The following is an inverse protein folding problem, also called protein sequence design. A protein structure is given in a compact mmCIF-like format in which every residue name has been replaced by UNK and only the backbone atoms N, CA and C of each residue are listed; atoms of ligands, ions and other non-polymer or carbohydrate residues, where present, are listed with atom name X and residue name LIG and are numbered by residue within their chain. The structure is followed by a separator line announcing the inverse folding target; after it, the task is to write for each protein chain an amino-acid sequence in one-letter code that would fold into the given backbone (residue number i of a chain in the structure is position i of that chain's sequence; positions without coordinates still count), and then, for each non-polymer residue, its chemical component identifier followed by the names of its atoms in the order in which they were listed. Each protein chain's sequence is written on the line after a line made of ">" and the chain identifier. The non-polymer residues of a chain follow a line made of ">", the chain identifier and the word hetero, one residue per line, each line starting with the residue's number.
data_IF_078748562433
#
_entry.id   IF_078748562433
#
_cell.length_a   1.000
_cell.length_b   1.000
_cell.length_c   1.000
_cell.angle_alpha   90.00
_cell.angle_beta   90.00
_cell.angle_gamma   90.00
#
_symmetry.space_group_name_H-M   'P 1'
#
loop_
_entity.id
_entity.type
_entity.pdbx_description
1 polymer ?
#
# COMPACT_ATOMS: atom_id res chain seq x y z
N UNK A 1 18.96 -10.80 32.01
CA UNK A 1 17.43 -10.97 32.93
C UNK A 1 16.55 -10.85 31.46
N UNK A 2 16.01 -11.87 30.93
CA UNK A 2 14.66 -11.47 30.19
C UNK A 2 13.61 -11.65 31.24
N UNK A 3 12.79 -10.19 31.13
CA UNK A 3 12.01 -9.52 31.64
C UNK A 3 10.48 -10.30 31.07
N UNK A 4 10.02 -11.66 31.33
CA UNK A 4 8.83 -12.36 31.08
C UNK A 4 7.97 -11.11 31.66
N UNK A 5 7.92 -10.43 30.09
CA UNK A 5 6.19 -9.09 29.79
C UNK A 5 5.37 -10.46 30.36
N UNK A 6 4.09 -9.59 30.83
CA UNK A 6 3.09 -10.27 31.40
C UNK A 6 2.01 -10.60 29.83
N UNK A 7 3.01 -9.91 28.94
CA UNK A 7 2.29 -10.28 27.38
C UNK A 7 2.55 -11.88 27.32
N UNK A 8 3.14 -12.69 27.43
CA UNK A 8 3.97 -13.90 26.73
C UNK A 8 2.36 -15.04 27.74
N UNK A 9 1.82 -14.68 29.21
CA UNK A 9 1.29 -15.81 30.04
C UNK A 9 -0.08 -15.62 28.79
N UNK A 10 -0.62 -15.02 28.05
CA UNK A 10 -2.31 -14.82 27.81
C UNK A 10 -2.04 -16.23 26.44
N UNK A 11 -1.19 -15.79 25.35
CA UNK A 11 -0.50 -16.48 24.35
C UNK A 11 -0.33 -17.77 25.04
N UNK A 12 0.27 -18.45 26.01
CA UNK A 12 0.58 -19.73 26.76
C UNK A 12 -1.28 -19.76 27.02
N UNK A 13 -2.08 -19.50 27.53
CA UNK A 13 -3.24 -19.51 28.21
C UNK A 13 -4.19 -20.14 27.13
N UNK A 14 -4.34 -19.09 26.30
CA UNK A 14 -5.59 -19.17 24.56
C UNK A 14 -4.53 -20.27 23.71
N UNK A 15 -3.23 -20.92 23.49
CA UNK A 15 -2.58 -21.57 22.75
C UNK A 15 -2.43 -20.69 21.54
N UNK A 16 -1.67 -19.42 21.93
CA UNK A 16 -1.42 -18.90 20.09
C UNK A 16 -0.05 -18.99 19.98
N UNK A 17 0.23 -19.01 18.97
CA UNK A 17 1.89 -19.06 18.49
C UNK A 17 2.05 -18.02 18.46
N UNK A 18 1.44 -16.64 18.36
CA UNK A 18 2.04 -15.45 18.35
C UNK A 18 1.08 -14.56 18.94
N UNK A 19 1.20 -13.28 19.02
CA UNK A 19 0.34 -12.22 19.98
C UNK A 19 -0.39 -11.83 18.25
N UNK A 20 -1.58 -12.26 18.35
CA UNK A 20 -2.85 -11.74 17.60
C UNK A 20 -2.95 -10.02 17.30
N UNK A 21 -2.64 -9.44 18.45
CA UNK A 21 -2.31 -8.08 18.32
C UNK A 21 -1.11 -7.14 17.74
N UNK A 22 -0.35 -8.16 17.82
CA UNK A 22 1.34 -7.57 17.59
C UNK A 22 1.27 -6.59 15.85
N UNK A 23 1.54 -5.63 15.86
CA UNK A 23 1.51 -4.78 15.01
C UNK A 23 2.01 -5.56 13.68
N UNK A 24 2.85 -6.29 13.29
CA UNK A 24 3.82 -7.16 12.81
C UNK A 24 3.68 -8.10 12.73
N UNK A 25 3.00 -9.29 12.38
CA UNK A 25 2.75 -10.67 12.41
C UNK A 25 3.35 -11.33 11.37
N UNK A 26 4.62 -11.66 11.23
CA UNK A 26 5.10 -12.67 10.14
C UNK A 26 4.05 -13.57 9.57
N UNK A 27 3.72 -13.94 8.14
CA UNK A 27 2.56 -14.36 7.69
C UNK A 27 1.53 -14.50 7.74
N UNK A 28 0.98 -12.84 8.34
CA UNK A 28 -0.27 -12.60 8.24
C UNK A 28 -0.98 -13.17 7.12
N UNK A 29 -2.48 -13.28 6.69
CA UNK A 29 -2.82 -14.38 6.04
C UNK A 29 -4.06 -12.93 5.98
N UNK A 30 -4.29 -12.11 5.33
CA UNK A 30 -5.80 -11.86 4.84
C UNK A 30 -7.09 -12.47 5.09
N UNK A 31 -7.98 -12.32 5.89
CA UNK A 31 -8.94 -13.51 5.69
C UNK A 31 -10.23 -12.28 5.17
N UNK A 32 -10.46 -12.19 4.20
CA UNK A 32 -11.30 -11.64 3.14
C UNK A 32 -12.75 -10.95 3.94
N UNK A 33 -13.33 -12.19 4.30
CA UNK A 33 -14.57 -12.00 5.10
C UNK A 33 -16.04 -11.28 3.78
N UNK A 34 -16.33 -9.95 4.42
CA UNK A 34 -17.17 -9.18 3.51
C UNK A 34 -16.62 -8.48 2.08
N UNK A 35 -14.93 -8.25 2.16
CA UNK A 35 -14.32 -7.50 1.69
C UNK A 35 -13.91 -7.68 0.60
N UNK A 36 -13.74 -9.12 0.31
CA UNK A 36 -13.42 -10.02 -1.29
C UNK A 36 -14.02 -9.56 -2.54
N UNK A 37 -15.00 -9.17 -2.20
CA UNK A 37 -16.16 -8.19 -3.39
C UNK A 37 -14.91 -7.14 -3.70
N UNK A 38 -14.86 -6.03 -2.96
CA UNK A 38 -14.36 -4.77 -2.72
C UNK A 38 -12.57 -4.57 -3.37
N UNK A 39 -11.43 -5.83 -3.07
CA UNK A 39 -10.57 -6.68 -3.66
C UNK A 39 -10.03 -6.87 -5.00
N UNK A 40 -11.64 -7.78 -5.37
CA UNK A 40 -12.22 -7.76 -6.82
C UNK A 40 -12.43 -6.94 -7.73
N UNK A 41 -13.25 -5.81 -7.34
CA UNK A 41 -13.48 -4.56 -7.74
C UNK A 41 -12.21 -3.62 -7.87
N UNK A 42 -11.49 -3.57 -6.88
CA UNK A 42 -10.19 -2.50 -7.36
C UNK A 42 -9.05 -3.21 -8.56
N UNK A 43 -8.75 -4.78 -8.18
CA UNK A 43 -8.71 -5.30 -9.55
C UNK A 43 -8.74 -4.86 -11.07
N UNK A 44 -10.29 -5.15 -10.64
CA UNK A 44 -10.73 -4.63 -12.35
C UNK A 44 -10.81 -4.02 -12.45
N UNK A 45 -10.97 -2.51 -11.41
CA UNK A 45 -10.98 -1.18 -12.10
C UNK A 45 -9.34 -0.54 -12.53
N UNK A 46 -8.92 -1.03 -11.34
CA UNK A 46 -7.48 -1.11 -11.67
C UNK A 46 -6.50 -1.33 -12.90
N UNK A 47 -7.31 -2.39 -13.66
CA UNK A 47 -7.17 -3.28 -14.71
C UNK A 47 -7.39 -2.43 -16.22
N UNK A 48 -8.73 -2.03 -16.19
CA UNK A 48 -9.60 -1.77 -17.09
C UNK A 48 -10.61 0.05 -17.09
N UNK A 49 -9.44 0.33 -16.19
CA UNK A 49 -9.98 1.58 -15.83
C UNK A 49 -8.87 2.72 -15.51
N UNK A 50 -8.65 4.31 -16.29
CA UNK A 50 -7.74 5.03 -16.38
C UNK A 50 -8.11 5.93 -15.07
N UNK A 51 -8.83 5.27 -14.14
CA UNK A 51 -9.64 6.73 -13.13
C UNK A 51 -8.80 6.30 -11.89
N UNK A 52 -9.22 7.72 -11.07
CA UNK A 52 -8.78 7.60 -9.88
C UNK A 52 -9.15 7.02 -8.76
N UNK A 53 -9.13 5.40 -8.36
CA UNK A 53 -9.85 4.88 -7.43
C UNK A 53 -9.66 5.52 -5.75
N UNK A 54 -10.79 5.89 -5.50
CA UNK A 54 -10.56 6.19 -4.24
C UNK A 54 -11.64 5.65 -2.90
N UNK A 55 -10.97 4.92 -1.73
CA UNK A 55 -11.41 3.83 -0.90
C UNK A 55 -11.74 4.37 0.34
N UNK A 56 -12.35 5.02 1.08
CA UNK A 56 -13.04 5.61 2.00
C UNK A 56 -13.88 4.14 2.86
N UNK A 57 -13.74 4.69 4.09
CA UNK A 57 -13.97 4.10 5.40
C UNK A 57 -13.75 4.08 6.40
N UNK A 58 -14.65 4.19 7.81
CA UNK A 58 -13.91 4.85 9.15
C UNK A 58 -12.95 4.22 9.59
N UNK A 59 -11.37 4.82 10.62
CA UNK A 59 -10.68 4.12 10.75
C UNK A 59 -11.15 2.28 11.22
N UNK A 60 -9.40 1.90 11.62
CA UNK A 60 -9.93 0.64 11.32
C UNK A 60 -10.82 -0.43 10.49
N UNK A 61 -11.39 0.07 9.70
CA UNK A 61 -12.11 -0.66 8.90
C UNK A 61 -11.06 -1.39 8.08
N UNK A 62 -9.92 -1.11 7.90
CA UNK A 62 -8.97 -2.48 7.06
C UNK A 62 -8.08 -1.92 5.77
N UNK A 63 -8.79 -0.94 5.58
CA UNK A 63 -8.05 -0.03 3.96
C UNK A 63 -6.64 -0.38 3.82
N UNK A 64 -6.16 -0.19 5.15
CA UNK A 64 -4.63 -0.74 4.56
C UNK A 64 -4.49 -2.21 4.72
N UNK A 65 -5.28 -3.31 4.79
CA UNK A 65 -5.24 -4.66 4.60
C UNK A 65 -5.86 -4.67 3.34
N UNK A 66 -6.77 -3.61 2.90
CA UNK A 66 -6.71 -4.09 1.21
C UNK A 66 -6.05 -4.04 0.30
N UNK A 67 -5.55 -2.38 0.55
CA UNK A 67 -3.59 -2.09 -0.11
C UNK A 67 -3.23 -3.18 0.30
N UNK A 68 -2.28 -3.90 1.45
CA UNK A 68 -1.78 -4.70 0.97
C UNK A 68 -2.28 -6.11 0.18
N UNK A 69 -3.52 -6.90 0.72
CA UNK A 69 -3.98 -7.77 0.03
C UNK A 69 -3.80 -7.55 -1.74
N UNK A 70 -4.18 -5.95 -1.98
CA UNK A 70 -4.30 -5.21 -3.51
C UNK A 70 -2.89 -6.11 -4.22
N UNK A 71 -1.48 -5.23 -3.11
CA UNK A 71 0.16 -5.09 -3.94
C UNK A 71 0.29 -6.67 -4.26
N UNK A 72 -0.31 -7.72 -2.79
CA UNK A 72 0.32 -9.18 -2.61
C UNK A 72 -0.23 -9.86 -3.54
N UNK A 73 -1.54 -9.41 -4.67
CA UNK A 73 -2.57 -10.44 -5.07
C UNK A 73 -2.34 -9.70 -6.40
N UNK A 74 -1.43 -8.88 -6.93
CA UNK A 74 -0.82 -8.36 -8.39
C UNK A 74 0.13 -8.89 -8.54
N UNK A 75 0.16 -9.18 -10.33
CA UNK A 75 1.02 -10.14 -10.86
C UNK A 75 2.39 -9.22 -10.83
N UNK A 76 3.68 -9.50 -10.14
CA UNK A 76 5.06 -8.60 -9.98
C UNK A 76 5.75 -8.54 -11.20
N UNK A 77 5.33 -9.61 -11.89
CA UNK A 77 5.76 -8.80 -13.41
C UNK A 77 5.41 -8.31 -14.59
N UNK A 78 3.77 -7.83 -14.08
CA UNK A 78 3.05 -7.14 -15.13
C UNK A 78 2.55 -5.39 -14.51
N UNK A 79 2.87 -5.81 -12.83
CA UNK A 79 2.34 -4.61 -12.35
C UNK A 79 3.72 -3.92 -11.59
N UNK A 80 3.74 -3.09 -11.33
CA UNK A 80 5.17 -2.39 -10.47
C UNK A 80 3.81 -1.29 -9.59
N UNK A 81 3.96 -1.87 -8.03
CA UNK A 81 3.40 -1.17 -7.16
C UNK A 81 4.70 -0.04 -6.69
N UNK A 82 3.55 0.86 -6.94
CA UNK A 82 4.49 2.25 -5.69
C UNK A 82 3.57 2.36 -4.98
N UNK A 83 4.10 2.06 -3.41
CA UNK A 83 3.02 2.46 -2.50
C UNK A 83 3.67 3.72 -1.46
N UNK A 84 2.97 4.39 -1.23
CA UNK A 84 3.15 5.74 -0.02
C UNK A 84 2.27 5.77 1.20
N UNK A 85 2.90 5.69 1.86
CA UNK A 85 2.49 5.62 2.75
C UNK A 85 2.80 7.04 4.06
N UNK A 86 2.27 8.17 4.03
CA UNK A 86 2.90 9.52 4.78
C UNK A 86 2.72 9.28 6.51
N UNK A 87 3.95 9.28 6.85
CA UNK A 87 3.71 9.26 8.62
C UNK A 87 3.27 10.64 8.82
N UNK A 88 3.84 11.34 8.19
CA UNK A 88 3.37 13.14 8.80
C UNK A 88 2.77 13.87 6.86
N UNK A 89 2.48 15.00 7.10
CA UNK A 89 1.94 16.22 6.18
C UNK A 89 3.06 15.68 4.98
N UNK A 90 2.42 15.62 4.17
CA UNK A 90 3.53 14.76 2.57
C UNK A 90 3.37 16.52 1.50
N UNK A 91 4.08 16.80 1.37
CA UNK A 91 3.97 18.22 0.16
C UNK A 91 4.23 17.56 -1.54
N UNK A 92 4.40 18.26 -2.50
CA UNK A 92 4.29 17.53 -3.78
C UNK A 92 5.65 17.21 -4.01
N UNK A 93 6.33 18.45 -3.06
CA UNK A 93 8.21 17.94 -3.64
C UNK A 93 8.69 16.52 -2.82
N UNK A 94 8.13 16.06 -2.03
CA UNK A 94 8.29 15.09 -1.23
C UNK A 94 7.55 13.78 -1.67
N UNK A 95 6.20 14.15 -2.19
CA UNK A 95 6.16 12.93 -2.74
C UNK A 95 6.77 12.67 -4.18
N UNK A 96 6.75 13.98 -5.17
CA UNK A 96 7.49 13.15 -6.19
C UNK A 96 9.01 12.61 -5.84
N UNK A 97 9.58 13.09 -4.80
CA UNK A 97 10.66 12.22 -4.54
C UNK A 97 10.73 11.00 -4.50
N UNK A 98 9.99 10.45 -3.33
CA UNK A 98 9.65 8.90 -2.93
C UNK A 98 9.09 7.91 -4.31
N UNK A 99 8.13 8.95 -5.11
CA UNK A 99 7.59 7.83 -6.70
C UNK A 99 9.29 7.83 -7.28
N UNK A 100 9.83 8.69 -7.50
CA UNK A 100 10.95 8.73 -8.17
C UNK A 100 12.17 7.78 -8.29
N UNK A 101 12.46 7.75 -6.81
CA UNK A 101 12.69 6.70 -6.07
C UNK A 101 12.09 4.91 -6.41
N UNK A 102 11.31 5.11 -6.20
CA UNK A 102 10.07 3.91 -6.23
C UNK A 102 9.88 3.34 -7.81
N UNK A 103 10.17 4.17 -8.60
CA UNK A 103 10.31 3.90 -10.01
C UNK A 103 11.49 3.71 -10.65
N UNK A 104 12.70 4.11 -9.64
CA UNK A 104 14.31 4.16 -10.45
C UNK A 104 14.44 5.22 -10.73
N UNK A 105 13.79 6.46 -11.04
CA UNK A 105 14.40 8.02 -11.78
C UNK A 105 14.78 8.70 -10.64
N UNK A 106 16.06 8.91 -11.55
CA UNK A 106 17.32 9.74 -10.71
C UNK A 106 16.71 11.54 -10.46
N UNK A 107 16.17 11.72 -11.28
CA UNK A 107 15.18 13.00 -11.32
C UNK A 107 13.57 13.15 -10.67
N UNK A 108 13.52 13.94 -9.09
CA UNK A 108 12.21 13.62 -8.77
C UNK A 108 11.55 14.82 -9.66
N UNK A 109 11.53 15.01 -10.77
CA UNK A 109 10.31 16.24 -11.38
C UNK A 109 9.15 15.17 -11.98
N UNK A 110 8.06 15.75 -12.65
CA UNK A 110 7.50 15.18 -13.13
C UNK A 110 7.55 14.53 -14.10
N UNK A 111 8.48 15.41 -14.84
CA UNK A 111 8.55 14.78 -16.66
C UNK A 111 9.11 13.50 -16.89
N UNK A 112 10.67 13.48 -15.67
CA UNK A 112 11.05 12.70 -15.91
C UNK A 112 10.72 11.74 -15.37
N UNK A 113 9.51 11.42 -13.99
CA UNK A 113 9.13 10.23 -13.61
C UNK A 113 8.31 9.97 -14.54
N UNK A 114 7.18 10.96 -15.55
CA UNK A 114 6.38 10.31 -16.41
C UNK A 114 7.26 9.56 -17.63
N UNK A 115 7.93 10.19 -18.05
CA UNK A 115 9.50 9.51 -18.57
C UNK A 115 9.33 8.01 -18.61
N UNK A 116 10.01 7.92 -17.11
CA UNK A 116 10.26 6.57 -16.73
C UNK A 116 9.14 5.65 -16.65
N UNK A 117 7.81 5.79 -16.53
CA UNK A 117 6.30 5.14 -16.11
C UNK A 117 5.79 4.81 -17.49
N UNK A 118 6.28 5.71 -18.73
CA UNK A 118 6.17 5.28 -20.26
C UNK A 118 7.46 4.66 -20.47
N UNK A 119 8.57 4.46 -20.27
CA UNK A 119 9.58 3.35 -20.27
C UNK A 119 9.19 1.93 -19.54
N UNK A 120 8.72 1.75 -18.17
CA UNK A 120 8.02 0.75 -17.95
C UNK A 120 7.01 0.37 -18.39
N UNK A 121 5.99 1.06 -18.74
CA UNK A 121 4.90 0.46 -19.66
C UNK A 121 5.53 0.15 -21.53
N UNK A 122 5.99 0.23 -21.64
CA UNK A 122 6.83 -0.20 -22.94
C UNK A 122 7.22 -1.55 -22.82
N UNK A 123 7.85 -1.68 -21.68
CA UNK A 123 8.30 -2.83 -21.47
C UNK A 123 7.17 -3.97 -20.84
N UNK A 124 5.86 -3.50 -20.66
CA UNK A 124 5.10 -4.50 -20.54
C UNK A 124 4.68 -4.26 -19.07
N UNK A 125 5.12 -3.25 -18.36
CA UNK A 125 4.61 -2.96 -16.66
C UNK A 125 3.81 -1.27 -16.60
N UNK A 126 2.31 -2.42 -15.86
CA UNK A 126 2.01 -1.05 -15.35
C UNK A 126 2.42 -0.70 -14.04
N UNK A 127 2.29 0.62 -13.81
CA UNK A 127 2.63 1.72 -12.35
C UNK A 127 1.05 1.66 -11.54
N UNK A 128 1.25 1.14 -10.82
CA UNK A 128 0.12 1.37 -9.61
C UNK A 128 0.71 2.13 -8.36
N UNK A 129 0.10 3.35 -8.15
CA UNK A 129 0.06 4.27 -7.22
C UNK A 129 -0.51 4.11 -6.48
N UNK A 130 -0.40 3.92 -5.54
CA UNK A 130 -1.02 3.62 -4.01
C UNK A 130 -0.66 4.15 -2.88
N UNK A 131 -1.87 5.52 -2.14
CA UNK A 131 -1.30 6.27 -1.52
C UNK A 131 -2.63 6.08 -0.32
N UNK A 132 -2.06 5.70 1.02
CA UNK A 132 -2.63 5.01 1.99
C UNK A 132 -2.88 6.27 2.87
N UNK A 133 -3.26 6.69 3.51
CA UNK A 133 -3.58 7.59 4.60
C UNK A 133 -3.50 8.95 3.81
N UNK A 134 -4.39 8.78 2.36
CA UNK A 134 -3.94 10.04 1.58
C UNK A 134 -4.63 11.35 2.19
N UNK A 135 -5.33 11.44 3.18
CA UNK A 135 -5.53 12.89 4.04
C UNK A 135 -3.97 13.64 4.65
N UNK A 136 -3.09 12.89 4.74
CA UNK A 136 -2.56 13.59 5.27
C UNK A 136 -1.10 14.44 3.63
N UNK A 137 -1.78 14.15 3.04
CA UNK A 137 -1.47 15.04 1.66
C UNK A 137 -1.65 16.01 1.46
N UNK A 138 -0.92 17.36 1.14
CA UNK A 138 -1.27 18.50 0.68
C UNK A 138 -2.10 18.91 0.02
N UNK A 139 -2.85 19.95 -0.51
CA UNK A 139 -3.90 20.16 -1.42
C UNK A 139 -2.60 20.16 -2.96
N UNK A 140 -1.55 20.96 -2.71
CA UNK A 140 -0.99 20.91 -4.27
C UNK A 140 0.06 19.39 -3.99
N UNK A 141 0.01 18.56 -3.44
CA UNK A 141 0.57 17.25 -3.55
C UNK A 141 -0.83 16.56 -4.25
N UNK A 142 -1.91 16.61 -4.73
CA UNK A 142 -3.19 16.32 -4.81
C UNK A 142 -3.44 16.87 -6.23
N UNK A 143 -3.09 17.93 -6.78
CA UNK A 143 -3.25 18.22 -7.72
C UNK A 143 -2.76 17.56 -8.54
#
# INVERSE_FOLDING_TARGET
>A
MTSLSADDSYLNHYGFSHDPFAARVPGFKFFPAQRKPVLGQLHHLARYSQLLLVVTGPEGSGKTLVRQALVASSNKQAVHSVVISPLETLDSNVLLQQIAQAVGCQRADFDSIMAQIIQLALTGQEVYLLVDDAERLTGAAVE
#
